data_IF_378907711826
#
_entry.id   IF_378907711826
#
_cell.length_a   1.000
_cell.length_b   1.000
_cell.length_c   1.000
_cell.angle_alpha   90.00
_cell.angle_beta   90.00
_cell.angle_gamma   90.00
#
_symmetry.space_group_name_H-M   'P 1'
#
loop_
_entity.id
_entity.type
_entity.pdbx_description
1 polymer ?
#
# COMPACT_ATOMS: atom_id res chain seq x y z
N UNK A 1 23.83 -4.64 17.09
CA UNK A 1 22.80 -5.65 16.05
C UNK A 1 21.47 -5.83 16.02
N UNK A 2 20.72 -5.08 17.04
CA UNK A 2 19.37 -5.23 16.93
C UNK A 2 19.08 -4.24 16.16
N UNK A 3 19.06 -3.03 16.44
CA UNK A 3 19.30 -1.60 15.53
C UNK A 3 19.68 -2.52 13.83
N UNK A 4 20.50 -2.85 13.68
CA UNK A 4 20.83 -2.99 12.17
C UNK A 4 19.93 -3.77 11.67
N UNK A 5 19.40 -5.06 12.37
CA UNK A 5 18.27 -5.65 12.28
C UNK A 5 16.88 -5.16 11.93
N UNK A 6 16.37 -3.88 12.71
CA UNK A 6 15.46 -3.60 12.43
C UNK A 6 15.25 -2.68 11.43
N UNK A 7 16.29 -1.68 10.89
CA UNK A 7 16.91 -1.26 9.78
C UNK A 7 16.30 -1.73 8.28
N UNK A 8 17.41 -2.80 8.58
CA UNK A 8 17.13 -4.03 7.09
C UNK A 8 15.76 -5.00 7.13
N UNK A 9 14.94 -4.86 8.23
CA UNK A 9 13.48 -4.91 7.84
C UNK A 9 12.63 -4.02 7.32
N UNK A 10 12.98 -2.95 7.89
CA UNK A 10 12.35 -1.94 7.74
C UNK A 10 12.64 -1.30 6.01
N UNK A 11 13.70 -1.65 5.75
CA UNK A 11 13.61 -1.36 4.06
C UNK A 11 13.01 -2.43 3.60
N UNK A 12 13.18 -3.82 3.76
CA UNK A 12 12.25 -4.74 3.00
C UNK A 12 10.80 -4.54 3.23
N UNK A 13 9.94 -3.98 4.03
CA UNK A 13 8.84 -3.60 4.18
C UNK A 13 8.63 -2.70 3.36
N UNK A 14 9.49 -1.21 3.96
CA UNK A 14 9.24 -0.45 2.73
C UNK A 14 9.43 -0.34 1.20
N UNK A 15 10.31 -1.70 0.62
CA UNK A 15 10.34 -2.57 -0.77
C UNK A 15 9.11 -3.25 -1.11
N UNK A 16 8.20 -3.91 -0.14
CA UNK A 16 7.01 -4.20 -0.26
C UNK A 16 5.95 -3.46 -0.71
N UNK A 17 5.91 -2.06 0.30
CA UNK A 17 4.98 -1.47 -0.26
C UNK A 17 5.23 -1.05 -1.43
N UNK A 18 5.64 -0.41 -2.01
CA UNK A 18 6.11 0.40 -2.90
C UNK A 18 5.70 -0.69 -4.47
N UNK A 19 6.23 -2.04 -4.31
CA UNK A 19 6.16 -3.00 -5.05
C UNK A 19 4.52 -2.97 -5.39
N UNK A 20 3.66 -3.46 -4.11
CA UNK A 20 2.23 -3.41 -4.19
C UNK A 20 1.35 -1.93 -4.57
N UNK A 21 1.83 -0.77 -4.28
CA UNK A 21 1.57 -0.07 -4.51
C UNK A 21 1.92 0.50 -5.97
N UNK A 22 3.21 0.12 -6.55
CA UNK A 22 3.55 0.31 -7.64
C UNK A 22 2.15 -0.68 -8.99
N UNK A 23 2.02 -1.94 -8.47
CA UNK A 23 1.36 -2.78 -9.08
C UNK A 23 -0.47 -2.27 -9.30
N UNK A 24 -0.38 -1.85 -7.76
CA UNK A 24 -1.85 -1.05 -7.79
C UNK A 24 -2.11 -0.09 -8.61
N UNK A 25 -1.30 0.99 -8.87
CA UNK A 25 -0.78 2.12 -9.93
C UNK A 25 -0.99 1.69 -11.03
N UNK A 26 -0.41 0.98 -11.60
CA UNK A 26 -0.90 0.50 -13.19
C UNK A 26 -2.27 0.29 -13.74
N UNK A 27 -3.13 0.04 -12.81
CA UNK A 27 -4.60 -0.43 -12.96
C UNK A 27 -5.52 1.16 -12.55
N UNK A 28 -4.46 1.93 -12.02
CA UNK A 28 -5.61 3.41 -11.98
C UNK A 28 -5.16 4.20 -12.78
N UNK A 29 -6.81 5.03 -13.65
CA UNK A 29 -6.21 5.75 -14.29
C UNK A 29 -6.34 7.06 -14.12
N UNK A 30 -5.39 8.29 -14.68
CA UNK A 30 -5.01 9.41 -14.96
C UNK A 30 -5.29 9.86 -13.41
N UNK A 31 -6.77 10.95 -12.72
CA UNK A 31 -6.36 11.24 -11.63
C UNK A 31 -6.26 11.09 -10.43
N UNK A 32 -6.15 9.29 -9.91
CA UNK A 32 -5.34 9.07 -8.69
C UNK A 32 -3.99 9.08 -8.85
N UNK A 33 -3.50 8.78 -9.54
CA UNK A 33 -2.07 8.81 -9.96
C UNK A 33 -1.05 10.38 -10.06
N UNK A 34 -1.75 11.34 -10.37
CA UNK A 34 -2.10 12.21 -10.11
C UNK A 34 -2.14 13.39 -8.87
N UNK A 35 -3.30 12.61 -8.04
CA UNK A 35 -3.56 13.27 -6.56
C UNK A 35 -2.19 12.72 -5.85
N UNK A 36 -1.73 11.34 -5.84
CA UNK A 36 -0.62 10.51 -5.34
C UNK A 36 0.71 11.21 -5.32
N UNK A 37 0.94 12.24 -6.98
CA UNK A 37 2.33 12.58 -7.19
C UNK A 37 2.33 13.80 -6.25
N UNK A 38 1.23 14.45 -6.54
CA UNK A 38 1.28 15.74 -5.29
C UNK A 38 1.43 15.54 -4.16
N UNK A 39 0.84 15.03 -3.67
CA UNK A 39 0.52 14.46 -2.15
C UNK A 39 1.91 13.50 -1.27
N UNK A 40 2.45 13.03 -2.81
CA UNK A 40 4.15 12.58 -2.48
C UNK A 40 4.63 13.87 -2.43
N UNK A 41 4.97 14.85 -3.25
CA UNK A 41 5.56 15.63 -3.04
C UNK A 41 5.42 17.07 -1.93
N UNK A 42 3.76 16.93 -1.61
CA UNK A 42 3.43 17.28 -0.37
C UNK A 42 4.53 16.96 0.73
N UNK A 43 4.19 15.65 0.95
CA UNK A 43 4.90 14.89 2.11
C UNK A 43 6.27 15.06 2.22
N UNK A 44 7.10 15.34 0.94
CA UNK A 44 8.76 14.89 0.59
C UNK A 44 8.75 16.29 1.33
N UNK A 45 7.83 17.39 0.78
CA UNK A 45 8.40 18.60 1.37
C UNK A 45 7.94 18.97 2.80
N UNK A 46 7.39 18.35 2.94
CA UNK A 46 7.37 18.42 4.90
C UNK A 46 8.20 17.10 5.61
N UNK A 47 8.54 16.51 4.92
CA UNK A 47 9.18 15.77 6.03
C UNK A 47 10.78 16.52 5.44
N UNK A 48 10.89 17.12 5.03
CA UNK A 48 12.29 18.28 4.71
C UNK A 48 12.73 19.35 6.05
N UNK A 49 11.45 20.18 6.76
CA UNK A 49 10.84 20.61 7.34
C UNK A 49 11.62 20.31 9.11
N UNK A 50 12.15 21.70 9.90
CA UNK A 50 13.15 20.84 11.20
C UNK A 50 12.13 20.69 12.04
N UNK A 51 10.69 20.74 12.04
CA UNK A 51 9.67 20.53 12.62
C UNK A 51 9.62 19.04 13.05
N UNK A 52 9.66 18.40 13.93
CA UNK A 52 9.81 16.71 14.21
C UNK A 52 8.12 16.05 13.79
N UNK A 53 7.35 16.88 14.34
CA UNK A 53 5.84 15.87 14.65
C UNK A 53 5.44 15.95 13.50
N UNK A 54 4.49 17.25 13.16
CA UNK A 54 3.85 17.91 12.27
C UNK A 54 4.15 17.47 11.00
N UNK A 55 5.35 17.34 10.68
CA UNK A 55 5.85 17.18 9.61
C UNK A 55 5.51 15.87 8.56
N UNK A 56 5.59 15.01 9.89
CA UNK A 56 5.28 13.54 9.64
C UNK A 56 4.01 12.78 9.77
N UNK A 57 3.12 13.87 9.89
CA UNK A 57 1.98 13.30 9.52
C UNK A 57 1.56 13.05 8.33
N UNK A 58 1.87 13.65 7.34
CA UNK A 58 1.38 12.92 5.54
C UNK A 58 2.27 12.00 5.27
N UNK A 59 3.35 11.71 5.82
CA UNK A 59 4.29 10.53 5.53
C UNK A 59 3.58 9.12 6.52
N UNK A 60 3.12 9.58 7.25
CA UNK A 60 1.92 8.29 8.38
C UNK A 60 0.59 8.28 7.14
N UNK A 61 -0.01 9.05 7.12
CA UNK A 61 -1.03 9.01 6.13
C UNK A 61 -0.55 7.91 4.80
N UNK A 62 0.19 8.64 4.11
CA UNK A 62 0.94 8.33 2.69
C UNK A 62 1.00 6.40 3.40
N UNK A 63 1.85 6.11 4.48
CA UNK A 63 2.29 5.01 5.05
C UNK A 63 0.56 4.18 5.19
N UNK A 64 0.06 4.55 5.69
CA UNK A 64 -1.43 4.22 5.84
C UNK A 64 -2.31 3.40 4.92
N UNK A 65 -2.69 4.48 3.82
CA UNK A 65 -2.91 4.26 2.64
C UNK A 65 -1.72 3.12 2.01
N UNK A 66 -0.83 2.98 1.85
CA UNK A 66 0.12 2.08 1.18
C UNK A 66 -0.20 0.71 2.15
N UNK A 67 -0.52 0.85 3.67
CA UNK A 67 -0.86 -0.74 4.46
C UNK A 67 -1.71 -1.32 3.77
N UNK A 68 -2.72 -0.15 3.71
CA UNK A 68 -3.97 -0.65 3.51
C UNK A 68 -4.46 -1.23 1.93
N UNK A 69 -3.67 -0.62 1.22
CA UNK A 69 -3.88 -1.59 -0.27
C UNK A 69 -3.21 -2.82 -0.49
N UNK A 70 -1.76 -2.36 0.36
CA UNK A 70 -1.08 -4.08 0.47
C UNK A 70 -1.80 -5.15 1.13
N UNK A 71 -2.04 -4.42 1.79
CA UNK A 71 -2.57 -5.57 3.20
C UNK A 71 -4.40 -6.24 2.45
N UNK A 72 -5.39 -5.33 1.62
CA UNK A 72 -6.36 -5.36 1.09
C UNK A 72 -5.78 -6.53 -0.65
N UNK A 73 -4.91 -6.28 -1.18
CA UNK A 73 -4.71 -7.02 -2.07
C UNK A 73 -3.95 -8.77 -1.67
N UNK A 74 -3.42 -8.53 -0.52
CA UNK A 74 -2.44 -9.78 -0.08
C UNK A 74 -3.63 -10.44 0.65
N UNK A 75 -4.74 -10.06 1.33
CA UNK A 75 -5.64 -10.98 1.55
C UNK A 75 -6.36 -11.28 0.62
N UNK A 76 -7.07 -10.31 -0.63
CA UNK A 76 -7.73 -11.15 -1.62
C UNK A 76 -7.17 -12.20 -2.45
N UNK A 77 -5.83 -12.26 -2.29
CA UNK A 77 -4.98 -13.28 -2.80
C UNK A 77 -5.37 -14.45 -2.13
N UNK A 78 -4.95 -14.30 -0.92
CA UNK A 78 -4.84 -15.45 0.16
C UNK A 78 -6.61 -16.24 0.11
N UNK A 79 -7.19 -15.35 0.27
CA UNK A 79 -8.88 -16.07 0.01
C UNK A 79 -8.68 -16.64 -1.25
N UNK A 80 -8.42 -16.24 -2.23
CA UNK A 80 -8.46 -16.75 -3.78
C UNK A 80 -7.97 -17.95 -3.80
N UNK A 81 -7.01 -18.18 -3.53
CA UNK A 81 -6.07 -19.05 -3.47
C UNK A 81 -6.52 -20.34 -2.25
N UNK A 82 -7.11 -20.29 -0.90
CA UNK A 82 -7.80 -21.08 -0.55
C UNK A 82 -8.62 -21.66 -0.89
N UNK A 83 -9.74 -20.46 -1.84
CA UNK A 83 -11.00 -21.30 -2.00
C UNK A 83 -11.05 -20.69 -3.68
N UNK A 84 -10.32 -21.63 -4.63
CA UNK A 84 -10.26 -20.89 -5.89
C UNK A 84 -11.90 -21.10 -6.79
N UNK A 85 -13.13 -21.73 -6.34
CA UNK A 85 -14.28 -21.88 -6.93
C UNK A 85 -15.01 -21.06 -6.40
N UNK A 86 -15.06 -19.90 -5.65
CA UNK A 86 -15.69 -19.43 -5.19
C UNK A 86 -16.39 -18.45 -5.77
N UNK A 87 -17.90 -18.55 -5.84
CA UNK A 87 -18.66 -17.74 -6.67
C UNK A 87 -19.10 -19.00 -7.91
N UNK A 88 -18.49 -19.72 -7.94
CA UNK A 88 -19.49 -20.99 -8.78
C UNK A 88 -20.35 -21.97 -8.38
N UNK A 89 -21.55 -21.97 -8.36
CA UNK A 89 -22.37 -23.26 -7.99
C UNK A 89 -22.54 -24.24 -9.04
N UNK A 90 -22.91 -25.37 -8.87
CA UNK A 90 -23.82 -26.55 -9.29
C UNK A 90 -25.12 -26.47 -9.01
N UNK A 91 -26.03 -26.32 -10.01
CA UNK A 91 -27.24 -25.58 -9.72
C UNK A 91 -27.39 -27.70 -9.66
N UNK A 92 -28.66 -27.75 -9.36
CA UNK A 92 -29.50 -29.58 -9.30
C UNK A 92 -29.74 -29.87 -10.54
N UNK A 93 -29.94 -29.20 -11.75
CA UNK A 93 -30.42 -29.38 -13.18
C UNK A 93 -28.67 -29.80 -13.67
N UNK A 94 -27.65 -29.52 -12.98
CA UNK A 94 -26.39 -29.48 -13.68
C UNK A 94 -25.19 -28.35 -14.08
N UNK A 95 -26.31 -27.33 -14.29
CA UNK A 95 -25.68 -25.98 -14.65
C UNK A 95 -24.89 -25.56 -13.71
N UNK A 96 -23.54 -24.49 -14.31
CA UNK A 96 -22.56 -23.86 -13.24
C UNK A 96 -23.03 -22.69 -13.29
N UNK A 97 -23.46 -21.75 -12.28
CA UNK A 97 -23.54 -19.89 -12.08
C UNK A 97 -22.57 -19.55 -11.42
N UNK A 98 -22.34 -18.29 -12.06
CA UNK A 98 -21.77 -17.27 -11.63
C UNK A 98 -22.35 -16.71 -10.91
N UNK A 99 -22.29 -16.36 -9.60
CA UNK A 99 -22.65 -15.75 -8.50
C UNK A 99 -21.65 -14.65 -8.15
N UNK A 100 -21.87 -13.24 -7.38
CA UNK A 100 -21.09 -12.44 -6.83
C UNK A 100 -20.22 -13.22 -5.55
N UNK A 101 -19.06 -13.19 -5.84
CA UNK A 101 -17.98 -12.93 -4.68
C UNK A 101 -18.47 -12.19 -3.44
N UNK A 102 -18.30 -12.64 -2.53
CA UNK A 102 -18.07 -11.15 -1.68
C UNK A 102 -17.11 -11.08 -0.28
N UNK A 103 -16.06 -12.03 -1.15
CA UNK A 103 -14.57 -11.72 -0.27
C UNK A 103 -13.85 -10.31 -0.34
N UNK A 104 -13.81 -9.48 -1.29
CA UNK A 104 -13.63 -8.57 -1.08
C UNK A 104 -13.70 -7.54 0.25
N UNK A 105 -15.24 -8.18 0.79
CA UNK A 105 -15.43 -7.79 2.30
C UNK A 105 -14.20 -8.04 3.38
N UNK A 106 -13.56 -9.42 3.77
CA UNK A 106 -12.62 -9.98 4.22
C UNK A 106 -11.83 -8.76 4.07
N UNK A 107 -11.16 -8.59 2.58
CA UNK A 107 -10.03 -7.80 2.25
C UNK A 107 -9.73 -6.79 3.04
N UNK A 108 -11.43 -5.71 2.70
CA UNK A 108 -11.86 -4.47 3.33
C UNK A 108 -11.44 -4.71 5.15
N UNK A 109 -12.29 -5.33 6.17
CA UNK A 109 -11.81 -5.74 7.60
C UNK A 109 -10.56 -5.95 8.06
N UNK A 110 -9.79 -6.41 7.07
CA UNK A 110 -8.56 -6.66 7.64
C UNK A 110 -7.55 -5.76 7.03
N UNK A 111 -8.03 -5.25 6.32
CA UNK A 111 -6.97 -4.08 6.02
C UNK A 111 -7.40 -2.71 6.55
N UNK A 112 -8.35 -2.10 7.15
CA UNK A 112 -9.17 -1.53 8.19
C UNK A 112 -8.46 -1.69 9.59
N UNK A 113 -8.18 -2.65 9.92
CA UNK A 113 -7.81 -3.01 11.49
C UNK A 113 -6.19 -3.13 11.71
N UNK A 114 -5.90 -4.13 10.27
CA UNK A 114 -4.10 -4.33 10.25
C UNK A 114 -3.23 -2.93 9.71
N UNK A 115 -4.08 -2.27 8.51
CA UNK A 115 -3.49 -1.42 8.35
C UNK A 115 -2.75 0.18 9.90
N UNK A 116 -3.95 0.53 10.49
CA UNK A 116 -3.67 1.33 11.89
C UNK A 116 -2.90 0.89 12.40
N UNK A 117 -2.57 -0.63 12.78
CA UNK A 117 -1.85 -1.18 13.73
C UNK A 117 -0.80 -1.10 13.29
N UNK A 118 -0.62 -1.42 11.91
CA UNK A 118 1.22 -1.36 11.29
C UNK A 118 1.80 0.00 11.85
N UNK A 119 1.00 1.04 11.41
CA UNK A 119 1.27 2.47 11.15
C UNK A 119 1.77 2.58 12.74
N UNK A 120 0.66 2.32 14.11
CA UNK A 120 1.21 3.01 15.28
C UNK A 120 2.68 1.64 15.69
N UNK A 121 2.42 0.33 15.40
CA UNK A 121 3.78 -0.35 15.24
C UNK A 121 5.11 0.30 14.83
N UNK A 122 4.85 1.13 13.97
CA UNK A 122 6.10 1.83 13.12
C UNK A 122 6.79 2.31 13.58
N UNK A 123 5.25 3.59 14.16
CA UNK A 123 5.75 4.47 15.21
C UNK A 123 6.20 4.35 16.70
N UNK A 124 5.46 3.35 17.05
CA UNK A 124 6.07 3.26 18.48
C UNK A 124 7.48 2.35 18.65
N UNK A 125 7.90 1.35 18.10
CA UNK A 125 9.23 0.22 17.60
C UNK A 125 9.97 0.44 16.81
N UNK A 126 9.88 1.54 15.80
CA UNK A 126 11.12 2.11 14.96
C UNK A 126 11.59 3.22 15.14
N UNK A 127 12.88 3.27 15.61
CA UNK A 127 13.35 4.80 16.13
C UNK A 127 13.25 5.18 14.63
N UNK A 128 12.86 6.87 14.40
CA UNK A 128 12.67 7.46 13.15
C UNK A 128 14.04 7.37 12.98
N UNK A 129 14.09 6.94 11.39
CA UNK A 129 15.10 7.31 10.00
C UNK A 129 14.41 8.42 9.11
N UNK A 130 14.75 9.91 9.15
CA UNK A 130 14.46 10.70 8.59
C UNK A 130 14.93 10.35 6.84
N UNK A 131 16.51 10.29 7.01
CA UNK A 131 17.00 10.05 5.67
C UNK A 131 16.16 9.01 5.05
N UNK A 132 15.54 7.21 5.85
CA UNK A 132 15.13 6.72 4.87
C UNK A 132 13.88 6.92 4.60
N UNK A 133 12.93 7.50 5.39
CA UNK A 133 11.69 8.06 5.23
C UNK A 133 11.99 8.79 3.69
N UNK A 134 13.01 10.11 3.72
CA UNK A 134 12.97 10.76 2.73
C UNK A 134 12.97 10.10 1.56
N UNK A 135 14.40 8.93 1.46
CA UNK A 135 14.33 8.19 0.59
C UNK A 135 13.16 7.30 -0.39
N UNK A 136 12.24 6.81 0.45
CA UNK A 136 10.76 6.30 0.45
C UNK A 136 10.28 7.15 -0.06
N UNK A 137 10.12 8.36 0.16
CA UNK A 137 9.07 9.23 -0.42
C UNK A 137 9.80 9.84 -1.73
N UNK A 138 10.94 9.52 -2.25
CA UNK A 138 11.41 10.18 -3.54
C UNK A 138 11.19 9.12 -4.34
N UNK A 139 11.66 7.25 -4.13
CA UNK A 139 11.48 6.81 -4.51
C UNK A 139 10.15 6.37 -5.01
N UNK A 140 8.87 6.37 -4.33
CA UNK A 140 7.69 6.48 -4.21
C UNK A 140 7.16 7.28 -5.69
N UNK A 141 7.36 9.00 -5.22
CA UNK A 141 7.23 9.54 -6.67
C UNK A 141 7.53 9.50 -7.65
N UNK A 142 9.49 9.28 -8.09
CA UNK A 142 9.62 8.67 -9.08
C UNK A 142 8.20 7.49 -9.61
N UNK A 143 8.52 6.49 -9.10
CA UNK A 143 7.84 5.55 -9.61
C UNK A 143 6.38 5.70 -10.39
N UNK A 144 5.70 6.71 -9.37
CA UNK A 144 4.96 7.29 -9.78
C UNK A 144 4.71 8.09 -10.96
N UNK A 145 5.38 9.17 -11.03
CA UNK A 145 5.85 9.41 -12.22
C UNK A 145 5.94 8.87 -13.61
N UNK A 146 7.10 7.87 -13.53
CA UNK A 146 7.02 6.70 -14.16
C UNK A 146 5.68 5.96 -14.92
N UNK A 147 5.58 5.63 -14.25
CA UNK A 147 3.66 4.85 -14.25
C UNK A 147 2.80 5.85 -14.90
N UNK A 148 2.71 7.04 -14.49
CA UNK A 148 1.90 7.82 -15.26
C UNK A 148 2.38 8.27 -16.82
N UNK A 149 3.21 8.14 -16.97
CA UNK A 149 3.99 8.30 -18.25
C UNK A 149 3.75 7.61 -19.18
N UNK A 150 4.30 6.31 -18.22
CA UNK A 150 3.60 4.95 -19.21
C UNK A 150 2.08 4.49 -19.39
N UNK A 151 1.75 4.27 -18.66
CA UNK A 151 0.09 3.97 -18.82
C UNK A 151 -0.53 5.28 -19.11
N UNK A 152 -0.41 6.55 -18.94
CA UNK A 152 -1.21 7.53 -19.14
C UNK A 152 -0.91 8.25 -20.35
N UNK A 153 0.40 8.64 -20.70
CA UNK A 153 0.53 9.50 -21.67
C UNK A 153 1.35 8.94 -23.06
N UNK A 154 2.01 7.84 -22.71
CA UNK A 154 2.32 6.77 -23.99
C UNK A 154 1.20 6.15 -24.28
#
# INVERSE_FOLDING_TARGET
>A
MKQKLYHVSTIVLFCGLLIGMGFTQTHLKSMPQIVMFFFGIFTLASLSIKSSFISSIPFYVVLLVMFYINIYLLTHLIVDFIHPYQGWITNPDGTIDRRMNTNWIWGIFTSFILSPLAVIFYHKKIQRNKFLEISFMSIFIILTAIIYIKDELL
#
